data_IF_229583628872
#
_entry.id   IF_229583628872
#
_cell.length_a   1.000
_cell.length_b   1.000
_cell.length_c   1.000
_cell.angle_alpha   90.00
_cell.angle_beta   90.00
_cell.angle_gamma   90.00
#
_symmetry.space_group_name_H-M   'P 1'
#
loop_
_entity.id
_entity.type
_entity.pdbx_description
1 polymer ?
#
# COMPACT_ATOMS: atom_id res chain seq x y z
N UNK A 1 -7.81 4.64 6.85
CA UNK A 1 -7.99 3.82 6.50
C UNK A 1 -9.89 3.07 7.63
N UNK A 2 -10.37 2.09 6.91
CA UNK A 2 -11.60 1.77 7.54
C UNK A 2 -11.09 1.40 9.16
N UNK A 3 -11.87 1.20 10.49
CA UNK A 3 -11.48 0.19 11.28
C UNK A 3 -11.30 -1.16 11.12
N UNK A 4 -12.43 -1.94 9.71
CA UNK A 4 -12.28 -3.19 9.61
C UNK A 4 -10.99 -3.77 9.02
N UNK A 5 -10.71 -2.40 7.90
CA UNK A 5 -9.13 -2.39 7.27
C UNK A 5 -8.22 -2.56 8.19
N UNK A 6 -8.22 -2.19 9.22
CA UNK A 6 -6.93 -2.10 10.16
C UNK A 6 -7.03 -3.55 11.46
N UNK A 7 -8.01 -3.91 11.18
CA UNK A 7 -8.44 -5.40 11.85
C UNK A 7 -8.18 -6.87 11.17
N UNK A 8 -8.07 -6.62 10.24
CA UNK A 8 -7.96 -7.38 8.87
C UNK A 8 -6.58 -7.32 8.30
N UNK A 9 -5.36 -6.17 8.48
CA UNK A 9 -4.33 -5.92 8.50
C UNK A 9 -3.76 -6.74 9.53
N UNK A 10 -3.92 -6.60 10.27
CA UNK A 10 -3.34 -6.62 11.98
C UNK A 10 -3.53 -8.38 11.77
N UNK A 11 -4.62 -8.96 11.92
CA UNK A 11 -5.00 -10.35 11.60
C UNK A 11 -4.31 -11.43 10.85
N UNK A 12 -3.99 -10.77 9.34
CA UNK A 12 -3.46 -11.23 8.09
C UNK A 12 -1.46 -10.65 8.23
N UNK A 13 -1.03 -9.54 8.51
CA UNK A 13 0.43 -9.48 8.91
C UNK A 13 1.41 -10.63 9.43
N UNK A 14 0.58 -11.00 10.57
CA UNK A 14 1.50 -11.93 10.93
C UNK A 14 1.82 -13.28 10.72
N UNK A 15 0.44 -13.80 9.71
CA UNK A 15 0.33 -15.00 8.73
C UNK A 15 1.49 -14.66 7.80
N UNK A 16 1.50 -13.69 6.96
CA UNK A 16 2.70 -13.78 6.07
C UNK A 16 3.76 -13.36 6.45
N UNK A 17 4.07 -12.44 7.47
CA UNK A 17 5.56 -12.59 8.08
C UNK A 17 6.03 -14.04 8.49
N UNK A 18 5.08 -14.73 9.29
CA UNK A 18 5.75 -16.07 9.63
C UNK A 18 5.78 -16.81 8.55
N UNK A 19 5.45 -16.85 7.54
CA UNK A 19 5.96 -17.50 6.08
C UNK A 19 7.30 -16.66 5.47
N UNK A 20 8.25 -15.38 6.34
CA UNK A 20 9.35 -15.00 5.14
C UNK A 20 9.30 -13.79 4.59
N UNK A 21 7.70 -13.57 4.42
CA UNK A 21 7.40 -12.34 3.56
C UNK A 21 7.27 -10.83 4.12
N UNK A 22 7.45 -9.52 3.35
CA UNK A 22 7.12 -8.69 4.14
C UNK A 22 5.31 -8.76 3.61
N UNK A 23 4.68 -8.18 4.85
CA UNK A 23 3.61 -7.91 4.39
C UNK A 23 3.45 -6.48 4.53
N UNK A 24 3.60 -5.70 2.68
CA UNK A 24 3.59 -4.99 1.94
C UNK A 24 2.73 -3.73 2.33
N UNK A 25 1.06 -4.97 2.31
CA UNK A 25 0.41 -3.51 2.74
C UNK A 25 -1.26 -4.17 1.99
N UNK A 26 -2.52 -3.75 2.31
CA UNK A 26 -3.77 -4.44 1.88
C UNK A 26 -4.48 -2.97 1.15
N UNK A 27 -5.28 -3.51 0.02
CA UNK A 27 -6.37 -2.65 -0.22
C UNK A 27 -7.90 -3.28 -0.31
N UNK A 28 -8.74 -2.98 0.54
CA UNK A 28 -9.85 -3.13 0.31
C UNK A 28 -10.46 -2.57 -0.65
N UNK A 29 -10.95 -2.78 -2.08
CA UNK A 29 -11.52 -1.82 -2.95
C UNK A 29 -13.31 -2.34 -3.26
N UNK A 30 -14.37 -1.67 -3.04
CA UNK A 30 -15.43 -1.68 -3.30
C UNK A 30 -15.91 -1.46 -5.03
N UNK A 31 -16.93 -2.14 -5.46
CA UNK A 31 -16.82 -2.12 -6.91
C UNK A 31 -18.33 -2.98 -7.08
N UNK A 32 -17.78 -3.51 -8.48
CA UNK A 32 -19.08 -4.63 -9.23
C UNK A 32 -18.54 -5.81 -8.59
N UNK A 33 -18.89 -6.18 -7.05
CA UNK A 33 -17.82 -7.00 -6.36
C UNK A 33 -16.78 -6.63 -5.82
N UNK A 34 -16.76 -7.15 -4.26
CA UNK A 34 -15.42 -6.45 -3.20
C UNK A 34 -14.47 -7.16 -3.38
N UNK A 35 -13.37 -6.55 -3.40
CA UNK A 35 -11.96 -7.20 -3.83
C UNK A 35 -11.39 -6.94 -2.55
N UNK A 36 -10.34 -7.80 -1.75
CA UNK A 36 -9.52 -7.60 -1.02
C UNK A 36 -7.87 -8.19 -1.71
N UNK A 37 -8.09 -7.22 -1.90
CA UNK A 37 -6.05 -7.66 -2.04
C UNK A 37 -4.61 -7.01 -1.14
N UNK A 38 -4.28 -8.37 -1.18
CA UNK A 38 -2.99 -8.06 -0.13
C UNK A 38 -1.78 -7.98 -1.24
N UNK A 39 -0.57 -7.22 -0.72
CA UNK A 39 0.66 -6.83 -1.44
C UNK A 39 1.68 -7.39 -0.63
N UNK A 40 2.69 -8.70 -0.70
CA UNK A 40 3.60 -9.17 -0.36
C UNK A 40 4.96 -8.89 -1.21
N UNK A 41 5.43 -8.68 -0.32
CA UNK A 41 6.97 -8.54 -0.95
C UNK A 41 8.40 -9.33 -0.13
N UNK A 42 9.26 -9.67 -0.87
CA UNK A 42 10.64 -9.93 -0.44
C UNK A 42 11.87 -9.46 -1.67
N UNK A 43 13.19 -9.41 -0.80
CA UNK A 43 14.29 -9.00 -1.30
C UNK A 43 14.56 -10.19 -2.63
N UNK A 44 13.90 -10.79 -2.94
CA UNK A 44 14.38 -11.75 -4.13
C UNK A 44 13.53 -11.67 -4.51
N UNK A 45 12.03 -11.10 -4.98
CA UNK A 45 11.24 -10.95 -5.82
C UNK A 45 10.00 -11.65 -5.74
N UNK A 46 8.78 -11.56 -5.99
CA UNK A 46 7.86 -12.89 -5.70
C UNK A 46 7.73 -13.23 -6.86
N UNK A 47 7.27 -14.51 -6.98
CA UNK A 47 6.81 -15.61 -7.80
C UNK A 47 5.11 -15.91 -7.59
N UNK A 48 4.54 -16.44 -8.53
CA UNK A 48 3.27 -16.68 -8.57
C UNK A 48 2.80 -17.80 -7.61
N UNK A 49 3.92 -18.46 -7.44
CA UNK A 49 3.88 -19.83 -6.53
C UNK A 49 3.60 -18.96 -5.08
N UNK A 50 4.52 -18.03 -5.13
CA UNK A 50 4.69 -17.36 -3.76
C UNK A 50 3.42 -16.77 -3.18
N UNK A 51 2.70 -16.28 -4.58
CA UNK A 51 1.37 -15.71 -4.28
C UNK A 51 0.25 -16.41 -4.17
N UNK A 52 0.30 -17.64 -4.55
CA UNK A 52 -0.76 -18.82 -4.03
C UNK A 52 -0.66 -19.62 -3.17
N UNK A 53 0.87 -19.65 -2.80
CA UNK A 53 0.97 -19.99 -0.96
C UNK A 53 0.10 -19.33 0.26
N UNK A 54 1.07 -18.06 -0.07
CA UNK A 54 -0.04 -17.03 0.64
C UNK A 54 -1.50 -16.85 0.67
N UNK A 55 -1.72 -16.66 -0.62
CA UNK A 55 -3.10 -16.70 -0.59
C UNK A 55 -4.60 -18.13 0.04
N UNK A 56 -3.86 -18.79 0.26
CA UNK A 56 -4.06 -20.25 0.71
C UNK A 56 -4.08 -20.35 1.96
N UNK A 57 -3.10 -19.64 2.56
CA UNK A 57 -2.69 -19.55 4.14
C UNK A 57 -3.99 -18.54 4.93
N UNK A 58 -3.92 -17.49 3.86
CA UNK A 58 -4.63 -16.17 4.09
C UNK A 58 -6.05 -16.49 4.70
N UNK A 59 -6.40 -17.37 2.83
CA UNK A 59 -7.73 -18.11 2.79
C UNK A 59 -8.45 -18.70 4.14
N UNK A 60 -7.53 -19.34 4.93
CA UNK A 60 -7.33 -20.20 5.76
C UNK A 60 -8.07 -19.55 7.34
N UNK A 61 -7.29 -18.68 7.32
CA UNK A 61 -7.39 -17.29 8.31
C UNK A 61 -9.09 -17.38 8.22
N UNK A 62 -9.14 -16.53 6.97
CA UNK A 62 -10.54 -15.44 6.87
C UNK A 62 -11.66 -16.48 6.74
N UNK A 63 -11.54 -17.41 6.70
CA UNK A 63 -12.79 -18.26 6.56
C UNK A 63 -13.25 -18.84 7.84
N UNK A 64 -12.08 -19.31 9.19
CA UNK A 64 -12.30 -18.95 10.28
C UNK A 64 -12.74 -18.12 11.25
N UNK A 65 -12.33 -16.50 11.14
CA UNK A 65 -12.35 -15.48 11.45
C UNK A 65 -13.25 -14.91 10.77
N UNK A 66 -13.97 -15.06 9.52
CA UNK A 66 -15.20 -14.69 8.34
C UNK A 66 -15.27 -12.54 9.28
N UNK A 67 -14.23 -12.15 8.75
CA UNK A 67 -14.46 -10.82 9.23
C UNK A 67 -15.29 -9.78 8.09
N UNK A 68 -15.24 -10.44 6.77
CA UNK A 68 -15.95 -9.67 5.90
C UNK A 68 -16.93 -10.27 5.41
N UNK A 69 -18.49 -9.12 5.77
CA UNK A 69 -19.52 -9.67 5.19
C UNK A 69 -19.75 -9.85 3.71
N UNK A 70 -20.43 -10.78 3.14
CA UNK A 70 -20.61 -10.60 1.70
C UNK A 70 -19.59 -11.44 0.85
N UNK A 71 -20.04 -11.84 -0.45
CA UNK A 71 -19.57 -12.12 -1.60
C UNK A 71 -17.58 -11.16 -1.73
N UNK A 72 -16.99 -11.49 -1.70
CA UNK A 72 -15.41 -10.70 -1.50
C UNK A 72 -14.17 -11.49 -3.19
N UNK A 73 -13.61 -11.18 -3.59
CA UNK A 73 -12.49 -11.76 -4.04
C UNK A 73 -11.22 -11.40 -3.13
N UNK A 74 -10.32 -12.52 -2.59
CA UNK A 74 -9.29 -12.54 -2.59
C UNK A 74 -7.80 -12.55 -3.54
N UNK A 75 -7.03 -11.06 -3.74
CA UNK A 75 -6.09 -11.70 -4.28
C UNK A 75 -4.68 -10.97 -3.57
N UNK A 76 -4.07 -11.89 -4.22
CA UNK A 76 -2.46 -11.43 -3.27
C UNK A 76 -1.37 -11.56 -4.62
N UNK A 77 -0.49 -10.25 -4.52
CA UNK A 77 0.27 -9.35 -5.33
C UNK A 77 1.76 -9.24 -5.03
N UNK A 78 2.51 -9.09 -5.68
CA UNK A 78 3.07 -8.14 -5.21
C UNK A 78 3.18 -6.99 -5.62
N UNK A 79 4.03 -6.08 -4.98
CA UNK A 79 3.80 -4.53 -5.31
C UNK A 79 3.98 -4.32 -6.61
N UNK A 80 4.55 -4.50 -7.56
CA UNK A 80 5.11 -4.21 -8.79
C UNK A 80 5.76 -3.39 -9.21
N UNK A 81 6.13 -2.64 -10.03
CA UNK A 81 6.98 -1.22 -10.05
C UNK A 81 6.59 -0.29 -9.95
N UNK A 82 5.34 0.36 -10.07
CA UNK A 82 4.43 1.32 -9.68
C UNK A 82 4.24 1.46 -7.97
N UNK A 83 4.96 0.20 -7.31
CA UNK A 83 4.83 -0.19 -5.99
C UNK A 83 4.06 0.77 -4.64
N UNK A 84 2.91 0.95 -4.52
CA UNK A 84 1.80 1.46 -3.74
C UNK A 84 2.37 1.63 -2.32
N UNK A 85 2.45 2.60 -1.78
CA UNK A 85 2.92 2.87 -0.42
C UNK A 85 1.83 3.03 0.64
N UNK A 86 1.98 2.42 1.47
CA UNK A 86 1.33 2.30 2.82
C UNK A 86 1.54 2.90 3.96
N UNK A 87 2.77 3.28 4.41
CA UNK A 87 3.44 3.48 5.57
C UNK A 87 4.78 4.23 5.18
N UNK A 88 4.93 5.15 6.49
CA UNK A 88 5.91 6.03 6.20
C UNK A 88 7.33 5.20 5.99
N UNK A 89 7.32 4.24 6.88
CA UNK A 89 8.81 3.26 6.42
C UNK A 89 8.97 2.97 5.07
N UNK A 90 8.07 2.66 4.19
CA UNK A 90 8.16 2.19 2.94
C UNK A 90 8.30 3.95 2.55
N UNK A 91 7.64 4.77 2.42
CA UNK A 91 7.79 6.06 1.72
C UNK A 91 9.94 6.26 2.17
N UNK A 92 10.20 6.30 2.78
CA UNK A 92 11.84 6.36 3.40
C UNK A 92 12.36 5.91 2.67
N UNK A 93 12.41 4.61 2.20
CA UNK A 93 13.17 3.63 1.55
C UNK A 93 13.02 4.41 -0.19
N UNK A 94 12.44 5.85 -0.42
CA UNK A 94 12.15 6.09 -2.07
C UNK A 94 12.72 7.41 -2.01
N UNK A 95 13.10 7.93 -0.87
CA UNK A 95 13.61 9.63 -0.96
C UNK A 95 14.49 9.76 -2.02
N UNK A 96 14.32 10.60 -2.80
CA UNK A 96 14.74 10.63 -4.55
C UNK A 96 13.98 10.40 -5.14
N UNK A 97 12.98 9.56 -5.31
CA UNK A 97 12.29 9.24 -6.00
C UNK A 97 10.69 9.77 -6.72
N UNK A 98 10.27 9.77 -7.61
CA UNK A 98 8.65 10.71 -7.73
C UNK A 98 8.09 9.27 -7.41
N UNK A 99 6.79 10.32 -6.55
CA UNK A 99 5.61 9.47 -5.95
C UNK A 99 4.76 10.44 -6.87
N UNK A 100 3.64 9.73 -7.25
CA UNK A 100 2.27 9.95 -7.38
C UNK A 100 1.40 9.58 -5.96
N UNK A 101 0.39 10.66 -5.93
CA UNK A 101 0.13 11.01 -4.68
C UNK A 101 -1.48 11.77 -5.18
N UNK A 102 -2.56 10.95 -4.43
CA UNK A 102 -3.55 11.22 -3.97
C UNK A 102 -3.82 12.09 -2.98
N UNK A 103 -4.53 12.87 -2.53
CA UNK A 103 -4.42 13.31 -1.32
C UNK A 103 -6.15 13.35 -1.07
N UNK A 104 -6.69 13.57 0.45
CA UNK A 104 -8.24 13.40 1.15
C UNK A 104 -8.74 14.99 0.25
N UNK A 105 -8.03 15.82 0.83
CA UNK A 105 -8.11 17.40 0.42
C UNK A 105 -7.31 18.02 -0.62
N UNK A 106 -7.42 18.92 -1.14
CA UNK A 106 -6.62 20.13 -2.55
C UNK A 106 -5.59 20.23 -0.89
N UNK A 107 -4.43 20.07 -1.64
CA UNK A 107 -3.08 20.83 -0.75
C UNK A 107 -2.47 22.05 -1.87
N UNK A 108 -2.56 23.30 -1.62
CA UNK A 108 -2.29 24.15 -2.82
C UNK A 108 -3.17 23.98 -4.03
N UNK A 109 -4.25 24.14 -3.94
CA UNK A 109 -5.18 23.79 -4.93
C UNK A 109 -5.19 22.07 -5.54
N UNK A 110 -4.35 21.14 -5.03
CA UNK A 110 -3.90 19.63 -5.86
C UNK A 110 -4.66 18.46 -5.10
N UNK A 111 -5.47 18.05 -5.64
CA UNK A 111 -6.06 16.64 -5.05
C UNK A 111 -5.19 15.65 -5.65
N UNK A 112 -4.31 15.72 -6.91
CA UNK A 112 -3.70 14.85 -7.30
C UNK A 112 -2.46 15.54 -7.58
N UNK A 113 -1.45 14.45 -7.52
CA UNK A 113 0.20 15.56 -8.02
C UNK A 113 1.34 14.56 -8.13
N UNK A 114 1.93 14.68 -9.16
CA UNK A 114 3.37 13.98 -9.18
C UNK A 114 4.43 14.68 -8.87
N UNK A 115 5.23 14.30 -7.68
CA UNK A 115 6.48 15.37 -7.29
C UNK A 115 7.56 14.60 -6.83
N UNK A 116 8.56 14.75 -6.50
CA UNK A 116 9.97 14.14 -5.76
C UNK A 116 9.70 13.56 -4.53
N UNK A 117 9.71 13.03 -3.96
CA UNK A 117 10.14 12.74 -2.18
C UNK A 117 11.48 13.42 -1.95
N UNK A 118 11.31 14.18 -1.28
CA UNK A 118 13.02 14.33 -0.80
C UNK A 118 12.89 14.50 0.75
N UNK A 119 12.15 14.22 1.63
CA UNK A 119 12.96 13.50 2.59
C UNK A 119 11.19 13.16 3.87
N UNK A 120 11.64 12.61 4.86
CA UNK A 120 10.36 12.90 5.82
C UNK A 120 10.71 13.01 7.22
N UNK A 121 9.57 13.89 7.62
CA UNK A 121 9.60 14.89 8.96
C UNK A 121 8.88 14.27 9.69
N UNK A 122 8.87 13.38 10.59
CA UNK A 122 7.55 13.38 11.64
C UNK A 122 6.65 12.32 11.03
N UNK A 123 5.62 12.92 10.96
CA UNK A 123 4.88 12.59 10.09
C UNK A 123 4.42 13.50 8.68
N UNK A 124 5.50 14.22 8.76
CA UNK A 124 4.68 15.35 7.17
C UNK A 124 5.78 14.24 6.03
N UNK A 125 5.37 14.44 4.86
CA UNK A 125 6.19 13.82 3.79
C UNK A 125 6.33 15.49 2.84
N UNK A 126 7.85 15.49 2.79
CA UNK A 126 8.57 16.62 2.16
C UNK A 126 8.54 16.32 0.32
N UNK A 127 8.19 17.17 -0.15
CA UNK A 127 8.05 16.90 -1.70
C UNK A 127 8.50 18.26 -2.37
N UNK A 128 9.28 17.89 -3.79
CA UNK A 128 9.54 18.76 -4.75
C UNK A 128 8.67 18.68 -5.85
N UNK A 129 7.94 19.79 -6.28
CA UNK A 129 6.80 19.77 -7.45
C UNK A 129 7.51 20.60 -8.40
N UNK A 130 7.99 20.47 -8.75
CA UNK A 130 9.27 21.19 -9.84
C UNK A 130 9.65 22.24 -9.40
N UNK A 131 10.11 22.40 -8.97
CA UNK A 131 10.98 23.40 -7.90
C UNK A 131 10.14 23.74 -6.68
N UNK A 132 9.22 23.97 -6.04
CA UNK A 132 8.41 23.90 -5.65
C UNK A 132 8.10 23.20 -4.32
N UNK A 133 8.67 23.58 -3.10
CA UNK A 133 9.05 22.69 -1.84
C UNK A 133 7.50 22.99 -1.05
N UNK A 134 7.08 21.68 -1.28
CA UNK A 134 5.76 21.39 -0.53
C UNK A 134 5.52 20.25 0.94
N UNK A 135 5.11 20.43 1.90
CA UNK A 135 5.00 19.89 3.25
C UNK A 135 3.84 19.18 2.80
N UNK A 136 3.45 17.83 3.15
CA UNK A 136 1.99 17.46 3.08
C UNK A 136 2.28 16.59 4.48
N UNK A 137 1.00 16.59 5.40
CA UNK A 137 1.16 15.54 6.48
C UNK A 137 0.75 14.32 5.98
N UNK A 138 0.98 13.08 6.70
CA UNK A 138 0.98 11.71 5.82
C UNK A 138 -1.04 11.50 6.11
N UNK A 139 -1.11 11.84 7.21
CA UNK A 139 -2.44 11.66 6.96
C UNK A 139 -3.27 12.29 6.38
N UNK A 140 -3.12 12.99 5.25
CA UNK A 140 -3.74 14.05 4.49
C UNK A 140 -3.68 12.88 2.71
N UNK A 141 -2.33 11.87 2.56
CA UNK A 141 -2.46 11.19 1.66
C UNK A 141 -3.16 10.23 2.09
N UNK A 142 -4.43 9.95 0.30
CA UNK A 142 -5.34 9.09 0.60
C UNK A 142 -4.75 7.50 -0.53
N UNK A 143 -4.06 8.26 -1.35
CA UNK A 143 -3.03 6.77 -1.68
C UNK A 143 -1.14 7.26 -2.69
N UNK A 144 -0.93 6.44 -2.40
CA UNK A 144 0.25 6.65 -3.04
C UNK A 144 1.07 5.58 -3.39
N UNK A 145 1.51 5.82 -5.11
CA UNK A 145 2.37 4.88 -5.38
C UNK A 145 4.24 5.54 -5.98
N UNK A 146 4.92 4.75 -6.56
CA UNK A 146 6.00 5.51 -6.79
C UNK A 146 5.87 5.49 -8.43
N UNK A 147 6.49 6.07 -9.20
CA UNK A 147 6.40 6.50 -10.79
C UNK A 147 7.28 5.22 -11.30
N UNK A 148 6.92 4.20 -11.70
CA UNK A 148 7.78 3.52 -12.78
C UNK A 148 8.80 4.13 -13.84
N UNK A 149 9.60 4.05 -13.64
CA UNK A 149 10.92 4.52 -13.96
C UNK A 149 11.50 3.09 -15.42
N UNK A 150 11.21 3.73 -16.15
CA UNK A 150 11.54 2.96 -17.72
C UNK A 150 13.06 3.35 -18.20
N UNK A 151 14.01 2.79 -17.67
CA UNK A 151 15.31 2.85 -18.56
C UNK A 151 15.65 2.56 -20.03
#
# INVERSE_FOLDING_TARGET
MSRRTEEIQAMLQPVVEAMGYEFWGMEYLQGRGATLRIFIDREEGISVDDCAMISHQVSGVLDVEDPISGEYNLEVSSPGMDRPLFTLEQWSRYIGDDVQIRLLAPVAGRRRLTATLTAIDGDDVLLDLKGEALRVPFAQVDRASLVAKFD
#
